data_IF_921674084154
#
_entry.id   IF_921674084154
#
_cell.length_a   1.000
_cell.length_b   1.000
_cell.length_c   1.000
_cell.angle_alpha   90.00
_cell.angle_beta   90.00
_cell.angle_gamma   90.00
#
_symmetry.space_group_name_H-M   'P 1'
#
loop_
_entity.id
_entity.type
_entity.pdbx_description
1 polymer ?
#
# COMPACT_ATOMS: atom_id res chain seq x y z
N UNK A 1 26.57 -47.20 10.74
CA UNK A 1 25.75 -46.09 10.53
C UNK A 1 26.11 -44.60 11.35
N UNK A 2 27.18 -43.62 10.55
CA UNK A 2 27.08 -42.64 10.83
C UNK A 2 25.83 -41.80 11.28
N UNK A 3 25.70 -41.26 12.58
CA UNK A 3 24.69 -40.34 13.06
C UNK A 3 24.86 -39.32 12.34
N UNK A 4 24.72 -38.32 11.63
CA UNK A 4 25.26 -37.06 11.22
C UNK A 4 24.24 -36.21 11.88
N UNK A 5 25.26 -35.54 13.11
CA UNK A 5 24.66 -34.26 13.84
C UNK A 5 24.17 -33.69 12.82
N UNK A 6 23.02 -33.17 12.66
CA UNK A 6 22.04 -32.13 12.26
C UNK A 6 22.93 -30.39 12.49
N UNK A 7 23.57 -29.97 11.46
CA UNK A 7 24.33 -28.87 12.04
C UNK A 7 23.62 -27.83 12.09
N UNK A 8 22.81 -28.07 13.24
CA UNK A 8 21.60 -26.45 13.78
C UNK A 8 22.18 -25.34 14.01
N UNK A 9 21.42 -24.87 12.94
CA UNK A 9 22.22 -23.00 13.06
C UNK A 9 20.97 -22.30 13.79
N UNK A 10 21.29 -20.73 14.18
CA UNK A 10 20.46 -20.18 14.65
C UNK A 10 19.63 -19.61 13.48
N UNK A 11 17.83 -19.37 13.54
CA UNK A 11 17.05 -18.76 12.57
C UNK A 11 17.64 -17.67 11.83
N UNK A 12 17.95 -16.45 12.59
CA UNK A 12 19.06 -15.46 11.67
C UNK A 12 19.84 -15.75 11.47
N UNK A 13 20.72 -16.75 11.25
CA UNK A 13 21.69 -16.89 10.41
C UNK A 13 21.11 -17.61 9.59
N UNK A 14 20.06 -18.12 9.58
CA UNK A 14 19.62 -19.36 8.10
C UNK A 14 18.55 -18.52 7.17
N UNK A 15 18.23 -17.21 7.74
CA UNK A 15 17.28 -16.06 7.53
C UNK A 15 19.09 -15.89 6.20
N UNK A 16 19.61 -15.16 6.83
CA UNK A 16 20.75 -14.59 6.28
C UNK A 16 21.26 -15.19 4.90
N UNK A 17 21.66 -16.75 5.37
CA UNK A 17 22.44 -17.48 4.22
C UNK A 17 21.09 -17.44 3.26
N UNK A 18 19.83 -17.57 3.26
CA UNK A 18 18.68 -17.86 2.34
C UNK A 18 18.58 -16.43 1.31
N UNK A 19 18.74 -15.07 2.13
CA UNK A 19 18.36 -13.73 1.77
C UNK A 19 19.95 -13.42 0.70
N UNK A 20 20.90 -13.95 1.05
CA UNK A 20 22.25 -13.66 0.22
C UNK A 20 21.82 -14.40 -1.40
N UNK A 21 21.23 -15.43 -1.20
CA UNK A 21 21.20 -16.19 -2.70
C UNK A 21 19.19 -16.50 -3.45
N UNK A 22 18.82 -15.01 -2.84
CA UNK A 22 17.50 -15.11 -3.74
C UNK A 22 17.75 -13.81 -3.94
N UNK A 23 17.89 -13.78 -5.72
CA UNK A 23 17.43 -12.74 -6.53
C UNK A 23 16.27 -12.38 -6.61
N UNK A 24 15.41 -11.38 -5.35
CA UNK A 24 13.87 -10.85 -5.56
C UNK A 24 13.81 -9.87 -6.57
N UNK A 25 14.01 -10.41 -7.92
CA UNK A 25 12.74 -9.02 -9.00
C UNK A 25 11.42 -9.46 -9.77
N UNK A 26 10.98 -9.32 -8.61
CA UNK A 26 9.66 -9.21 -9.60
C UNK A 26 8.93 -8.94 -10.45
N UNK A 27 8.52 -9.87 -11.88
CA UNK A 27 8.08 -8.86 -12.82
C UNK A 27 6.40 -7.94 -12.57
N UNK A 28 6.99 -6.94 -13.10
CA UNK A 28 5.69 -6.18 -13.32
C UNK A 28 4.44 -6.59 -13.70
N UNK A 29 2.99 -5.69 -12.99
CA UNK A 29 1.84 -6.26 -13.68
C UNK A 29 1.33 -4.82 -13.48
N UNK A 30 0.27 -4.67 -14.20
CA UNK A 30 -0.50 -3.56 -14.09
C UNK A 30 -1.75 -4.10 -13.57
N UNK A 31 -2.52 -3.20 -12.72
CA UNK A 31 -3.66 -3.94 -11.91
C UNK A 31 -4.44 -2.15 -11.23
N UNK A 32 -5.63 -2.51 -11.72
CA UNK A 32 -6.71 -1.14 -11.50
C UNK A 32 -6.36 -1.25 -9.55
N UNK A 33 -6.13 0.41 -9.34
CA UNK A 33 -6.02 1.09 -8.12
C UNK A 33 -6.64 0.01 -7.07
N UNK A 34 -8.34 -0.01 -7.48
CA UNK A 34 -9.31 -0.29 -6.10
C UNK A 34 -8.89 -1.91 -6.03
N UNK A 35 -8.12 -2.20 -6.45
CA UNK A 35 -7.28 -4.37 -6.50
C UNK A 35 -6.24 -4.05 -6.07
N UNK A 36 -5.40 -2.49 -5.59
CA UNK A 36 -4.15 -2.87 -5.16
C UNK A 36 -3.96 -2.81 -3.88
N UNK A 37 -4.74 -2.86 -3.03
CA UNK A 37 -4.54 -3.01 -1.51
C UNK A 37 -3.89 -4.14 -1.28
N UNK A 38 -3.04 -3.58 0.12
CA UNK A 38 -1.92 -4.75 0.22
C UNK A 38 -0.08 -5.01 -0.96
N UNK A 39 -1.06 -4.59 -2.33
CA UNK A 39 0.42 -4.82 -3.47
C UNK A 39 1.78 -4.30 -2.78
N UNK A 40 2.62 -4.97 -3.44
CA UNK A 40 3.92 -4.19 -3.58
C UNK A 40 4.01 -3.48 -4.96
N UNK A 41 4.66 -1.88 -5.06
CA UNK A 41 4.94 -1.03 -6.21
C UNK A 41 5.96 -1.64 -6.74
N UNK A 42 6.17 -2.26 -8.04
CA UNK A 42 7.01 -1.87 -9.19
C UNK A 42 7.37 -1.15 -10.06
N UNK A 43 7.49 0.53 -9.29
CA UNK A 43 8.07 1.34 -10.10
C UNK A 43 7.63 2.46 -8.75
N UNK A 44 8.51 3.50 -8.81
CA UNK A 44 8.17 4.68 -8.38
C UNK A 44 6.66 5.22 -8.59
N UNK A 45 6.21 6.19 -7.76
CA UNK A 45 4.72 7.19 -8.57
C UNK A 45 5.25 8.40 -8.34
N UNK A 46 4.99 9.16 -9.62
CA UNK A 46 5.49 10.18 -9.59
C UNK A 46 4.12 11.41 -9.65
N UNK A 47 3.72 12.50 -8.92
CA UNK A 47 2.23 13.23 -9.09
C UNK A 47 3.08 13.78 -10.69
N UNK A 48 1.60 13.67 -11.49
CA UNK A 48 1.52 14.06 -12.76
C UNK A 48 1.25 15.38 -12.71
N UNK A 49 0.28 16.13 -11.41
CA UNK A 49 0.04 17.20 -11.52
C UNK A 49 0.48 17.85 -10.26
N UNK A 50 0.25 18.90 -9.89
CA UNK A 50 0.19 19.69 -7.84
C UNK A 50 -0.95 19.22 -7.62
N UNK A 51 -0.81 18.73 -6.31
CA UNK A 51 -2.19 18.69 -5.39
C UNK A 51 -2.21 19.98 -4.21
N UNK A 52 -3.47 21.02 -3.82
CA UNK A 52 -4.20 20.93 -5.05
C UNK A 52 -3.89 21.39 -6.33
N UNK A 53 -4.37 21.72 -7.48
CA UNK A 53 -4.14 21.51 -8.33
C UNK A 53 -4.29 23.65 -8.55
N UNK A 54 -5.32 24.14 -7.76
CA UNK A 54 -5.68 25.39 -7.44
C UNK A 54 -5.70 25.72 -6.42
N UNK A 55 -5.44 27.40 -5.93
CA UNK A 55 -5.68 27.99 -4.50
C UNK A 55 -6.90 27.69 -4.30
N UNK A 56 -6.77 27.42 -2.71
CA UNK A 56 -8.55 27.02 -2.61
C UNK A 56 -8.70 27.55 -0.80
N UNK A 57 -10.12 28.16 -0.56
CA UNK A 57 -10.27 28.60 0.96
C UNK A 57 -10.87 27.27 1.47
N UNK A 58 -10.01 26.77 3.17
CA UNK A 58 -10.18 26.48 3.75
C UNK A 58 -11.20 26.57 4.91
N UNK A 59 -12.26 27.59 4.54
CA UNK A 59 -12.97 27.76 5.50
C UNK A 59 -14.39 28.71 4.13
N UNK A 60 -15.61 28.94 4.84
CA UNK A 60 -16.55 29.80 4.33
C UNK A 60 -16.28 30.57 4.78
N UNK A 61 -16.83 31.65 4.03
CA UNK A 61 -16.11 33.52 4.06
C UNK A 61 -16.69 34.25 2.76
N UNK A 62 -15.33 34.90 2.67
CA UNK A 62 -15.11 36.08 1.59
C UNK A 62 -14.07 35.96 1.30
N UNK A 63 -13.56 35.75 0.11
CA UNK A 63 -12.35 36.21 -0.53
C UNK A 63 -12.31 37.57 -0.56
N UNK A 64 -10.83 38.21 -0.16
CA UNK A 64 -10.57 39.21 -0.27
C UNK A 64 -8.99 39.67 -0.68
N UNK A 65 -8.55 40.37 -1.06
CA UNK A 65 -7.14 40.82 -0.77
C UNK A 65 -7.11 41.44 0.70
N UNK A 66 -6.00 40.42 1.41
CA UNK A 66 -5.87 41.01 2.64
C UNK A 66 -5.61 42.57 2.87
N UNK A 67 -4.82 43.15 1.88
CA UNK A 67 -4.41 44.70 1.87
C UNK A 67 -5.41 45.28 2.18
N UNK A 68 -7.01 45.41 1.88
CA UNK A 68 -8.05 45.76 1.89
C UNK A 68 -8.97 45.59 3.40
N UNK A 69 -8.45 44.58 4.37
CA UNK A 69 -8.66 44.41 5.58
C UNK A 69 -8.04 45.19 6.22
N UNK A 70 -6.89 45.60 6.10
CA UNK A 70 -5.42 45.98 6.99
C UNK A 70 -6.51 46.93 8.09
N UNK A 71 -6.26 47.10 9.49
CA UNK A 71 -6.93 48.28 10.46
C UNK A 71 -8.51 47.63 10.75
N UNK A 72 -9.11 46.77 9.93
CA UNK A 72 -10.28 46.17 10.68
C UNK A 72 -10.46 45.84 11.70
N UNK A 73 -11.75 46.18 12.50
CA UNK A 73 -11.91 45.26 13.53
C UNK A 73 -13.82 45.84 14.38
N UNK A 74 -14.07 45.12 15.38
CA UNK A 74 -15.66 45.23 15.61
C UNK A 74 -15.75 46.95 15.68
N UNK A 75 -15.35 47.49 15.80
CA UNK A 75 -15.10 49.04 16.44
C UNK A 75 -14.83 49.93 14.69
N UNK A 76 -14.45 49.09 14.19
CA UNK A 76 -13.85 49.97 12.58
C UNK A 76 -14.03 48.92 11.61
N UNK A 77 -14.93 48.70 11.48
CA UNK A 77 -15.20 47.77 9.94
C UNK A 77 -14.33 47.95 8.90
N UNK A 78 -14.20 47.55 8.43
CA UNK A 78 -13.66 47.62 6.33
C UNK A 78 -14.95 47.20 5.67
N UNK A 79 -15.44 48.21 5.00
CA UNK A 79 -16.74 47.92 3.91
C UNK A 79 -16.16 47.50 2.60
N UNK A 80 -16.36 45.96 2.27
CA UNK A 80 -16.10 45.19 1.19
C UNK A 80 -17.32 45.36 0.10
N UNK A 81 -17.12 45.65 -1.08
CA UNK A 81 -18.40 45.74 -2.57
C UNK A 81 -18.26 44.17 -2.39
N UNK A 82 -19.31 43.25 -2.63
CA UNK A 82 -19.85 41.71 -2.86
C UNK A 82 -20.13 41.76 -4.41
N UNK A 83 -19.01 41.21 -5.18
CA UNK A 83 -19.32 41.26 -6.75
C UNK A 83 -19.65 40.25 -7.28
N UNK A 84 -20.01 38.77 -6.32
CA UNK A 84 -20.79 37.74 -6.52
C UNK A 84 -19.90 36.69 -5.78
N UNK A 85 -20.63 35.20 -6.09
CA UNK A 85 -20.13 34.19 -5.62
C UNK A 85 -19.19 32.93 -6.36
N UNK A 86 -18.58 32.66 -5.39
CA UNK A 86 -17.60 30.91 -5.94
C UNK A 86 -18.31 30.29 -5.52
N UNK A 87 -19.27 29.51 -7.04
CA UNK A 87 -19.86 28.24 -6.64
C UNK A 87 -18.93 27.13 -6.30
N UNK A 88 -19.19 25.90 -5.69
CA UNK A 88 -18.55 24.78 -5.59
C UNK A 88 -18.45 24.42 -6.90
N UNK A 89 -17.39 23.70 -6.93
CA UNK A 89 -17.30 22.54 -8.01
C UNK A 89 -17.18 23.43 -9.40
N UNK A 90 -17.19 24.52 -9.63
CA UNK A 90 -16.33 25.52 -10.43
C UNK A 90 -15.29 26.51 -10.88
N UNK A 91 -14.92 26.35 -11.78
CA UNK A 91 -13.97 27.31 -11.67
C UNK A 91 -14.69 29.20 -11.74
N UNK A 92 -14.24 29.95 -11.21
CA UNK A 92 -14.12 31.44 -11.39
C UNK A 92 -13.59 32.56 -12.47
N UNK A 93 -13.78 33.34 -12.74
CA UNK A 93 -13.51 34.28 -13.55
C UNK A 93 -13.55 35.39 -12.93
N UNK A 94 -14.10 35.88 -11.92
CA UNK A 94 -14.06 36.93 -11.00
C UNK A 94 -12.70 37.34 -10.66
N UNK A 95 -12.36 38.84 -10.58
CA UNK A 95 -11.30 39.24 -10.34
C UNK A 95 -11.78 40.58 -9.83
N UNK A 96 -10.75 40.78 -8.43
CA UNK A 96 -11.18 41.32 -7.11
C UNK A 96 -10.21 42.74 -7.73
N UNK A 97 -10.79 44.04 -7.57
CA UNK A 97 -10.69 45.18 -7.21
C UNK A 97 -10.22 45.63 -6.21
N UNK A 98 -9.64 46.87 -5.85
CA UNK A 98 -10.05 47.21 -4.53
C UNK A 98 -10.78 47.45 -3.73
N UNK A 99 -11.25 47.27 -2.58
CA UNK A 99 -12.48 47.30 -2.04
C UNK A 99 -13.66 46.01 -2.52
N UNK A 100 -13.11 45.20 -3.07
CA UNK A 100 -14.06 44.03 -3.87
C UNK A 100 -13.79 42.89 -2.51
N UNK A 101 -14.97 42.13 -2.23
CA UNK A 101 -14.85 40.61 -1.96
C UNK A 101 -15.76 39.36 -2.81
N UNK A 102 -15.64 38.33 -2.70
CA UNK A 102 -16.55 37.62 -3.27
C UNK A 102 -16.75 36.53 -2.34
N UNK A 103 -17.95 35.85 -2.10
CA UNK A 103 -18.60 34.70 -1.31
C UNK A 103 -18.15 33.60 -1.93
N UNK A 104 -17.10 32.88 -0.57
CA UNK A 104 -16.84 31.72 -1.08
C UNK A 104 -16.89 30.31 -0.22
N UNK A 105 -17.09 29.69 -0.55
CA UNK A 105 -16.95 27.86 0.55
C UNK A 105 -15.86 27.60 0.65
N UNK A 106 -15.79 26.55 1.51
CA UNK A 106 -14.81 25.48 1.72
C UNK A 106 -14.28 24.66 0.27
N UNK A 107 -13.04 25.10 0.44
CA UNK A 107 -12.63 24.07 -1.34
C UNK A 107 -13.37 25.01 -2.20
N UNK A 108 -13.54 26.18 -2.48
CA UNK A 108 -13.98 27.08 -3.69
C UNK A 108 -12.51 27.58 -4.23
N UNK A 109 -12.24 27.35 -5.43
CA UNK A 109 -11.59 28.23 -6.10
C UNK A 109 -11.05 29.84 -5.72
N UNK A 110 -10.06 30.11 -5.28
CA UNK A 110 -9.84 31.72 -5.06
C UNK A 110 -10.11 32.29 -6.18
N UNK A 111 -10.96 33.63 -6.37
CA UNK A 111 -10.71 34.65 -7.39
C UNK A 111 -9.35 35.22 -7.95
N UNK A 112 -9.05 35.75 -9.33
CA UNK A 112 -8.66 36.34 -9.70
C UNK A 112 -7.72 37.50 -8.44
N UNK A 113 -6.36 37.86 -8.25
CA UNK A 113 -6.01 39.13 -7.46
C UNK A 113 -6.70 38.75 -5.58
N UNK A 114 -7.28 38.06 -5.30
CA UNK A 114 -7.44 37.17 -4.30
C UNK A 114 -6.69 36.32 -3.12
N UNK A 115 -5.98 36.73 -2.20
CA UNK A 115 -5.01 36.64 -2.01
C UNK A 115 -4.86 35.32 -0.05
N UNK A 116 -6.12 36.06 0.43
CA UNK A 116 -6.78 35.87 1.86
C UNK A 116 -8.10 35.50 1.81
N UNK A 117 -8.70 34.46 2.80
CA UNK A 117 -10.40 34.63 3.19
C UNK A 117 -10.78 34.88 4.69
N UNK A 118 -11.95 35.72 4.51
CA UNK A 118 -12.26 36.27 6.27
C UNK A 118 -13.22 34.98 6.31
N UNK A 119 -13.17 34.71 7.48
CA UNK A 119 -14.59 33.69 7.88
C UNK A 119 -15.69 34.13 7.79
N UNK A 120 -16.79 34.09 7.52
CA UNK A 120 -18.12 34.30 7.56
C UNK A 120 -18.52 34.73 9.00
N UNK A 121 -18.03 34.41 10.18
CA UNK A 121 -18.23 34.54 11.31
C UNK A 121 -17.30 35.92 11.67
N UNK A 122 -16.37 36.46 11.12
CA UNK A 122 -15.98 37.81 11.18
C UNK A 122 -16.52 38.83 10.24
N UNK A 123 -17.51 38.45 9.79
CA UNK A 123 -17.96 39.69 8.54
C UNK A 123 -19.62 40.01 9.31
N UNK A 124 -20.06 40.86 8.49
CA UNK A 124 -21.62 41.10 8.96
C UNK A 124 -22.09 41.71 7.91
N UNK A 125 -23.45 41.51 7.27
CA UNK A 125 -24.26 41.98 6.35
C UNK A 125 -24.35 43.42 6.65
N UNK A 126 -24.27 44.83 5.76
CA UNK A 126 -24.48 45.77 6.19
C UNK A 126 -25.45 46.78 5.03
N UNK A 127 -25.35 46.62 3.95
CA UNK A 127 -26.45 46.53 2.68
C UNK A 127 -26.26 45.70 1.53
N UNK A 128 -27.50 45.72 0.78
CA UNK A 128 -27.57 45.12 -0.27
C UNK A 128 -26.09 45.21 -0.93
N UNK A 129 -25.77 43.98 -1.13
CA UNK A 129 -24.22 43.63 -2.04
C UNK A 129 -23.03 44.61 -0.96
N UNK A 130 -22.86 44.64 0.24
CA UNK A 130 -22.00 45.69 1.24
C UNK A 130 -21.67 44.32 1.80
N UNK A 131 -20.35 43.84 2.60
CA UNK A 131 -19.93 43.44 3.65
C UNK A 131 -19.05 43.92 4.42
N UNK A 132 -19.47 44.13 5.91
CA UNK A 132 -18.70 44.74 6.72
C UNK A 132 -17.72 43.45 7.41
N UNK A 133 -16.27 43.75 7.10
CA UNK A 133 -15.04 43.06 7.78
C UNK A 133 -14.60 43.30 9.25
N UNK A 134 -15.03 42.48 9.85
CA UNK A 134 -14.89 42.75 11.56
C UNK A 134 -13.45 42.94 12.21
N UNK A 135 -12.63 41.52 11.31
CA UNK A 135 -11.23 40.93 11.33
C UNK A 135 -10.17 41.44 10.42
N UNK A 136 -9.22 41.43 10.39
CA UNK A 136 -8.14 42.15 9.31
C UNK A 136 -7.80 40.80 9.34
N UNK A 137 -7.11 40.06 8.06
CA UNK A 137 -6.36 38.87 7.80
C UNK A 137 -5.06 39.39 7.26
N UNK A 138 -3.98 38.19 7.24
CA UNK A 138 -3.04 37.87 6.97
C UNK A 138 -2.76 37.61 5.13
N UNK A 139 -1.94 37.70 4.51
CA UNK A 139 -1.44 36.96 2.96
C UNK A 139 -1.51 36.08 3.27
N UNK A 140 -2.07 34.91 2.36
CA UNK A 140 -2.53 33.39 2.82
C UNK A 140 -2.98 32.75 3.95
N UNK A 141 -3.93 33.78 4.60
CA UNK A 141 -4.59 33.56 5.78
C UNK A 141 -6.04 32.56 5.05
N UNK A 142 -6.05 31.43 5.68
CA UNK A 142 -7.71 30.34 5.02
C UNK A 142 -7.40 30.32 3.81
N UNK A 143 -6.46 29.59 3.15
CA UNK A 143 -6.13 29.11 2.42
C UNK A 143 -5.09 28.05 2.22
N UNK A 144 -5.14 27.05 0.77
CA UNK A 144 -4.33 26.53 0.83
C UNK A 144 -3.83 26.90 -0.44
N UNK A 145 -2.51 26.61 -0.92
CA UNK A 145 -2.10 26.95 -1.90
C UNK A 145 -1.81 25.64 -3.00
N UNK A 146 -1.61 26.07 -4.34
CA UNK A 146 -1.18 24.86 -5.66
C UNK A 146 0.05 24.45 -4.68
N UNK A 147 -0.14 22.91 -5.19
CA UNK A 147 0.63 22.20 -4.52
C UNK A 147 1.75 22.14 -3.10
N UNK A 148 0.33 22.88 -2.16
CA UNK A 148 0.98 22.68 -0.78
C UNK A 148 1.27 21.01 -0.44
N UNK A 149 0.34 20.39 -0.81
CA UNK A 149 0.33 18.58 -0.06
C UNK A 149 1.45 17.87 -1.26
N UNK A 150 1.81 18.08 -2.31
CA UNK A 150 2.30 17.64 -3.76
C UNK A 150 3.09 18.38 -4.68
N UNK A 151 3.92 18.70 -4.74
CA UNK A 151 4.29 19.42 -5.74
C UNK A 151 4.08 18.16 -7.16
N UNK A 152 4.14 18.84 -8.42
CA UNK A 152 4.26 18.16 -9.72
C UNK A 152 5.50 17.72 -9.72
N UNK A 153 5.87 15.96 -10.20
CA UNK A 153 7.06 15.43 -10.66
C UNK A 153 7.89 15.26 -9.17
N UNK A 154 7.23 14.87 -7.73
CA UNK A 154 7.12 14.95 -6.85
C UNK A 154 7.26 13.35 -6.31
N UNK A 155 7.87 12.22 -5.92
CA UNK A 155 7.55 10.94 -6.11
C UNK A 155 7.01 10.63 -4.67
N UNK A 156 5.88 10.71 -4.81
CA UNK A 156 4.44 10.01 -3.64
C UNK A 156 4.52 8.54 -2.97
N UNK A 157 5.11 7.77 -3.84
CA UNK A 157 5.17 6.39 -3.68
C UNK A 157 5.94 5.93 -4.04
N UNK A 158 7.46 5.31 -3.07
CA UNK A 158 8.82 4.34 -3.97
C UNK A 158 8.27 3.13 -4.26
N UNK A 159 9.38 2.91 -5.01
CA UNK A 159 9.10 1.11 -5.53
C UNK A 159 9.58 0.45 -4.08
N UNK A 160 9.21 -0.72 -4.03
CA UNK A 160 8.67 -1.62 -3.42
C UNK A 160 7.81 -1.05 -1.70
N UNK A 161 7.23 0.01 -1.82
CA UNK A 161 5.92 -0.03 -0.98
C UNK A 161 4.74 -0.71 -1.10
N UNK A 162 4.30 -1.27 0.26
CA UNK A 162 2.92 -2.20 0.21
C UNK A 162 2.10 -0.84 0.10
N UNK A 163 1.25 -1.23 -0.50
CA UNK A 163 -0.08 -0.23 -0.68
C UNK A 163 -0.80 -0.59 0.24
N UNK A 164 -1.59 0.81 1.15
CA UNK A 164 -1.97 0.61 2.33
C UNK A 164 -3.40 1.52 1.56
N UNK A 165 -4.77 2.02 2.67
CA UNK A 165 -5.51 2.43 2.51
C UNK A 165 -5.19 3.96 1.85
N UNK A 166 -4.66 4.85 2.98
CA UNK A 166 -3.87 6.35 2.18
C UNK A 166 -3.08 5.99 0.89
N UNK A 167 -2.47 4.86 1.02
CA UNK A 167 -1.60 5.33 -0.82
C UNK A 167 -2.83 5.05 -2.06
N UNK A 168 -3.69 4.22 -1.15
CA UNK A 168 -5.10 3.85 -2.35
C UNK A 168 -5.73 5.20 -2.99
N UNK A 169 -6.23 6.18 -1.66
CA UNK A 169 -6.61 7.76 -1.35
C UNK A 169 -5.76 8.00 -2.32
N UNK A 170 -4.30 8.55 -1.97
CA UNK A 170 -3.74 9.47 -2.67
C UNK A 170 -3.33 9.10 -4.64
N UNK A 171 -3.17 7.91 -4.67
CA UNK A 171 -3.41 7.67 -6.51
C UNK A 171 -4.80 8.06 -6.98
N UNK A 172 -5.94 7.79 -6.26
CA UNK A 172 -7.21 8.29 -6.82
C UNK A 172 -7.23 9.94 -7.03
N UNK A 173 -6.75 10.36 -5.67
CA UNK A 173 -6.30 12.11 -5.80
C UNK A 173 -5.27 12.83 -6.84
N UNK A 174 -4.83 11.67 -7.41
CA UNK A 174 -3.61 11.84 -8.53
C UNK A 174 -4.28 11.67 -9.57
N UNK A 175 -5.56 11.00 -10.15
CA UNK A 175 -5.92 10.75 -11.19
C UNK A 175 -5.32 8.81 -11.75
N UNK A 176 -4.48 8.44 -10.64
CA UNK A 176 -3.92 6.60 -10.93
C UNK A 176 -5.44 5.92 -10.84
N UNK A 177 -5.95 5.81 -11.68
CA UNK A 177 -6.69 4.67 -11.38
C UNK A 177 -6.12 3.09 -11.65
N UNK A 178 -5.29 3.17 -12.37
CA UNK A 178 -4.41 1.90 -12.50
C UNK A 178 -2.69 2.02 -11.63
N UNK A 179 -2.43 1.07 -11.44
CA UNK A 179 -0.85 1.37 -10.93
C UNK A 179 -0.07 0.01 -11.23
N UNK A 180 1.51 0.12 -11.25
CA UNK A 180 2.20 -0.95 -11.98
C UNK A 180 2.77 -1.44 -10.37
N UNK A 181 2.55 -2.87 -9.84
CA UNK A 181 2.78 -3.68 -8.88
C UNK A 181 3.76 -4.86 -9.25
N UNK A 182 4.00 -5.16 -8.07
CA UNK A 182 5.06 -6.45 -8.11
C UNK A 182 4.26 -7.61 -8.76
N UNK A 183 4.18 -8.44 -9.58
CA UNK A 183 3.77 -9.63 -9.41
C UNK A 183 3.37 -10.48 -7.98
N UNK A 184 2.29 -10.74 -7.31
CA UNK A 184 2.09 -12.27 -6.36
C UNK A 184 3.16 -13.28 -6.37
N UNK A 185 3.81 -13.84 -5.67
CA UNK A 185 4.67 -14.65 -5.58
C UNK A 185 4.07 -15.94 -5.30
N UNK A 186 4.18 -17.04 -6.88
CA UNK A 186 3.40 -18.52 -6.30
C UNK A 186 3.91 -19.20 -6.14
N UNK A 187 3.40 -19.93 -4.80
CA UNK A 187 4.32 -20.62 -3.57
C UNK A 187 3.51 -22.27 -3.23
N UNK A 188 4.39 -22.68 -4.00
CA UNK A 188 3.78 -24.44 -4.31
C UNK A 188 4.00 -25.18 -2.75
N UNK A 189 2.59 -25.56 -2.57
CA UNK A 189 2.77 -26.63 -1.32
C UNK A 189 2.31 -27.79 -1.36
N UNK A 190 3.51 -28.91 -1.05
CA UNK A 190 3.80 -30.36 -1.08
C UNK A 190 3.41 -31.05 0.46
N UNK A 191 2.81 -32.15 0.54
CA UNK A 191 2.24 -33.07 1.93
C UNK A 191 3.06 -33.80 1.60
N UNK A 192 3.77 -34.64 2.32
CA UNK A 192 4.16 -35.95 2.57
C UNK A 192 3.82 -36.81 3.55
N UNK A 193 3.35 -37.80 3.22
CA UNK A 193 3.53 -38.53 4.71
C UNK A 193 2.30 -39.81 4.25
N UNK A 194 2.71 -40.87 4.89
CA UNK A 194 1.82 -42.41 4.32
C UNK A 194 0.55 -41.92 5.21
N UNK A 195 0.78 -41.69 6.75
CA UNK A 195 -0.31 -41.35 7.76
C UNK A 195 -0.87 -40.18 7.79
N UNK A 196 -0.75 -39.49 6.42
CA UNK A 196 -1.43 -38.07 6.00
C UNK A 196 -2.45 -38.33 5.27
N UNK A 197 -3.99 -37.70 5.81
CA UNK A 197 -5.09 -37.97 4.85
C UNK A 197 -5.57 -36.64 4.28
N UNK A 198 -6.16 -36.40 3.64
CA UNK A 198 -7.49 -35.49 3.27
C UNK A 198 -8.10 -34.75 4.63
N UNK A 199 -8.74 -33.30 5.09
CA UNK A 199 -8.95 -33.12 5.88
C UNK A 199 -11.08 -34.07 6.14
N UNK A 200 -11.07 -33.98 4.93
CA UNK A 200 -12.56 -34.74 4.93
C UNK A 200 -12.49 -36.14 5.47
N UNK A 201 -11.55 -36.54 4.95
CA UNK A 201 -11.95 -38.15 5.37
C UNK A 201 -11.85 -38.36 7.21
N UNK A 202 -12.50 -39.69 7.79
CA UNK A 202 -12.45 -39.82 8.65
C UNK A 202 -10.68 -40.90 8.98
N UNK A 203 -10.04 -40.51 10.06
CA UNK A 203 -8.94 -41.15 10.26
C UNK A 203 -8.81 -42.43 10.86
N UNK A 204 -8.25 -43.44 10.35
CA UNK A 204 -8.33 -44.51 10.60
C UNK A 204 -6.99 -44.56 11.93
N UNK A 205 -6.84 -45.52 13.01
CA UNK A 205 -6.13 -45.14 14.07
C UNK A 205 -4.23 -45.57 13.19
N UNK A 206 -3.66 -45.03 13.51
CA UNK A 206 -2.04 -44.39 12.58
C UNK A 206 -2.64 -43.46 11.89
N UNK A 207 -3.67 -42.76 11.27
CA UNK A 207 -3.79 -41.77 10.68
C UNK A 207 -3.64 -40.23 10.89
N UNK A 208 -3.27 -39.37 10.26
CA UNK A 208 -3.53 -37.92 10.47
C UNK A 208 -4.38 -36.85 9.15
N UNK A 209 -5.10 -35.80 9.64
CA UNK A 209 -5.54 -34.92 8.71
C UNK A 209 -4.47 -34.29 8.27
N UNK A 210 -4.29 -33.97 7.26
CA UNK A 210 -3.19 -32.71 6.50
C UNK A 210 -3.84 -31.70 7.23
N UNK A 211 -3.42 -30.66 8.61
CA UNK A 211 -3.43 -29.48 8.87
C UNK A 211 -2.42 -28.53 8.48
N UNK A 212 -1.06 -28.89 8.08
CA UNK A 212 -0.09 -27.78 7.67
C UNK A 212 -0.27 -27.28 6.00
N UNK A 213 -0.53 -28.11 5.08
CA UNK A 213 -1.12 -27.33 4.11
C UNK A 213 -1.50 -26.27 3.92
N UNK A 214 -2.95 -26.55 4.85
CA UNK A 214 -3.89 -25.56 5.02
C UNK A 214 -3.31 -24.06 6.02
N UNK A 215 -2.94 -24.51 7.01
CA UNK A 215 -2.17 -23.39 7.66
C UNK A 215 -1.11 -22.43 6.57
N UNK A 216 -0.31 -23.52 6.57
CA UNK A 216 0.86 -22.57 5.36
C UNK A 216 0.20 -21.94 4.61
N UNK A 217 -0.74 -22.31 3.77
CA UNK A 217 -1.47 -21.97 2.50
C UNK A 217 -2.64 -20.40 2.96
N UNK A 218 -2.67 -20.82 4.32
CA UNK A 218 -3.95 -18.85 4.58
C UNK A 218 -2.20 -18.18 5.37
N UNK A 219 -1.49 -18.70 5.95
CA UNK A 219 0.19 -17.91 5.66
C UNK A 219 0.30 -17.28 4.72
N UNK A 220 1.05 -18.21 3.83
CA UNK A 220 0.69 -17.21 2.23
C UNK A 220 0.15 -16.26 1.74
N UNK A 221 -1.20 -16.77 2.00
CA UNK A 221 -2.36 -16.23 1.58
C UNK A 221 -2.31 -14.18 2.45
N UNK A 222 -2.04 -14.67 3.45
CA UNK A 222 -2.08 -13.21 4.64
C UNK A 222 -1.14 -12.35 4.14
N UNK A 223 0.02 -12.82 3.82
CA UNK A 223 1.46 -12.09 3.25
C UNK A 223 1.00 -11.65 1.70
N UNK A 224 0.13 -11.92 1.17
CA UNK A 224 0.09 -11.79 -0.30
C UNK A 224 0.62 -12.21 -1.29
N UNK A 225 1.30 -13.90 -1.37
CA UNK A 225 1.19 -14.98 -2.23
C UNK A 225 -0.04 -15.23 -2.69
N UNK A 226 0.34 -16.28 -3.88
CA UNK A 226 -0.81 -16.75 -4.69
C UNK A 226 -0.52 -18.43 -4.13
N UNK A 227 -1.43 -19.23 -3.36
CA UNK A 227 -0.92 -20.91 -3.11
C UNK A 227 -1.17 -21.74 -4.10
N UNK A 228 -0.17 -22.56 -4.68
CA UNK A 228 -0.34 -23.89 -5.53
C UNK A 228 -0.59 -25.45 -4.82
N UNK A 229 -1.90 -25.81 -4.88
CA UNK A 229 -1.69 -26.94 -3.62
C UNK A 229 -0.98 -28.16 -4.67
N UNK A 230 0.00 -28.80 -4.05
CA UNK A 230 0.35 -30.39 -5.03
C UNK A 230 0.04 -31.25 -4.63
N UNK A 231 -1.07 -31.40 -3.47
CA UNK A 231 -1.74 -32.59 -2.69
C UNK A 231 -0.95 -33.21 -1.57
N UNK A 232 -0.98 -34.07 -1.14
CA UNK A 232 -0.62 -35.57 -0.47
C UNK A 232 0.17 -36.27 -1.26
N UNK A 233 1.56 -36.58 -1.35
CA UNK A 233 2.05 -37.72 -1.70
C UNK A 233 2.69 -38.53 -0.87
N UNK A 234 2.89 -39.88 -1.55
CA UNK A 234 3.37 -40.96 -0.60
C UNK A 234 5.17 -40.23 -0.88
N UNK A 235 5.36 -41.19 0.69
CA UNK A 235 6.98 -40.74 1.15
C UNK A 235 7.95 -41.72 0.12
N UNK A 236 7.57 -41.58 -1.18
CA UNK A 236 8.87 -41.93 -2.10
C UNK A 236 9.60 -41.15 -2.67
N UNK A 237 11.27 -41.25 -2.64
CA UNK A 237 11.93 -40.59 -3.53
C UNK A 237 11.38 -40.20 -5.25
N UNK A 238 11.02 -41.09 -5.72
CA UNK A 238 10.32 -40.73 -6.69
C UNK A 238 8.95 -40.08 -6.75
N UNK A 239 8.04 -40.48 -6.52
CA UNK A 239 7.05 -39.08 -6.39
C UNK A 239 7.47 -37.45 -5.42
N UNK A 240 8.13 -37.86 -4.17
CA UNK A 240 8.76 -36.64 -3.93
C UNK A 240 9.36 -35.78 -5.24
N UNK A 241 10.56 -36.19 -5.81
CA UNK A 241 11.57 -35.53 -6.76
C UNK A 241 10.54 -35.64 -8.24
N UNK A 242 9.41 -35.94 -8.65
CA UNK A 242 8.52 -35.94 -9.78
C UNK A 242 7.40 -34.73 -9.31
N UNK A 243 7.01 -34.83 -8.13
CA UNK A 243 6.26 -33.21 -7.38
C UNK A 243 7.17 -31.81 -7.82
N UNK A 244 8.60 -32.17 -6.53
CA UNK A 244 9.56 -31.11 -6.68
C UNK A 244 9.40 -30.32 -7.79
N UNK A 245 10.04 -31.04 -9.22
CA UNK A 245 10.49 -30.47 -9.93
C UNK A 245 9.41 -30.48 -10.51
N UNK A 246 8.16 -30.80 -10.62
CA UNK A 246 6.87 -30.00 -11.29
C UNK A 246 6.56 -28.49 -10.72
N UNK A 247 6.64 -28.45 -9.06
CA UNK A 247 6.52 -27.10 -8.54
C UNK A 247 7.41 -26.46 -8.44
N UNK A 248 9.00 -26.86 -8.91
CA UNK A 248 9.95 -25.66 -8.97
C UNK A 248 9.72 -24.90 -10.17
N UNK A 249 9.10 -25.47 -11.49
CA UNK A 249 8.75 -24.99 -12.73
C UNK A 249 7.76 -23.92 -12.60
N UNK A 250 6.90 -23.99 -12.17
CA UNK A 250 5.37 -23.59 -11.78
C UNK A 250 5.67 -22.40 -10.89
N UNK A 251 5.94 -22.20 -9.91
CA UNK A 251 6.37 -21.78 -8.54
C UNK A 251 7.33 -21.07 -8.15
N UNK A 252 7.17 -19.88 -7.09
CA UNK A 252 8.60 -19.32 -6.85
C UNK A 252 9.44 -19.73 -5.75
N UNK A 253 8.43 -20.54 -5.15
CA UNK A 253 8.79 -20.94 -3.99
C UNK A 253 8.00 -22.33 -3.42
N UNK A 254 8.94 -22.84 -3.17
CA UNK A 254 8.33 -24.20 -3.25
C UNK A 254 8.49 -25.00 -1.49
N UNK A 255 7.31 -25.23 -1.04
CA UNK A 255 7.22 -25.64 0.66
C UNK A 255 6.96 -27.10 0.73
N UNK A 256 7.62 -27.97 1.31
CA UNK A 256 7.22 -29.21 1.60
C UNK A 256 7.24 -30.12 2.52
N UNK A 257 6.01 -30.18 3.38
CA UNK A 257 5.48 -30.71 4.39
C UNK A 257 5.73 -32.11 4.40
N UNK A 258 7.11 -32.67 5.20
CA UNK A 258 7.16 -34.05 5.21
C UNK A 258 7.00 -34.97 6.92
N UNK A 259 7.03 -36.23 6.83
CA UNK A 259 6.85 -36.76 8.07
C UNK A 259 8.26 -36.65 8.68
N UNK A 260 7.87 -36.77 10.31
CA UNK A 260 8.58 -36.60 11.09
C UNK A 260 10.38 -37.30 11.41
N UNK A 261 10.09 -38.80 10.57
CA UNK A 261 11.22 -39.99 10.53
C UNK A 261 12.47 -39.03 10.06
N UNK A 262 13.16 -39.57 9.99
CA UNK A 262 14.88 -39.28 10.03
C UNK A 262 15.21 -39.40 8.48
N UNK A 263 14.51 -41.05 8.17
CA UNK A 263 14.33 -41.29 6.61
C UNK A 263 13.95 -40.24 5.85
N UNK A 264 12.68 -39.59 6.19
CA UNK A 264 12.07 -38.41 5.00
C UNK A 264 12.76 -37.03 5.72
N UNK A 265 13.98 -36.78 6.03
CA UNK A 265 14.72 -35.37 6.27
C UNK A 265 15.70 -35.68 5.15
N UNK A 266 16.54 -37.04 4.94
CA UNK A 266 17.38 -37.12 4.38
C UNK A 266 16.88 -37.31 3.05
N UNK A 267 15.54 -37.95 2.58
CA UNK A 267 15.12 -37.74 0.98
C UNK A 267 14.71 -36.28 0.80
N UNK A 268 14.31 -35.67 1.81
CA UNK A 268 14.28 -34.09 1.39
C UNK A 268 15.12 -33.28 0.60
N UNK A 269 16.31 -33.63 1.99
CA UNK A 269 18.04 -33.24 1.09
C UNK A 269 18.46 -33.64 0.02
N UNK A 270 17.95 -34.85 -0.31
CA UNK A 270 18.48 -35.51 -1.44
C UNK A 270 18.19 -34.54 -2.80
N UNK A 271 16.36 -34.62 -3.00
CA UNK A 271 15.42 -34.12 -3.72
C UNK A 271 15.58 -32.70 -4.06
N UNK A 272 16.09 -32.23 -3.17
CA UNK A 272 16.58 -30.22 -2.82
C UNK A 272 17.98 -30.34 -4.03
N UNK A 273 18.87 -31.31 -3.67
CA UNK A 273 20.34 -31.18 -4.43
C UNK A 273 19.83 -31.71 -5.33
N UNK A 274 19.16 -32.24 -5.87
CA UNK A 274 18.71 -32.67 -7.57
C UNK A 274 17.82 -31.86 -8.46
N UNK A 275 17.51 -30.69 -7.98
CA UNK A 275 16.88 -29.18 -8.41
C UNK A 275 17.64 -28.96 -8.60
N UNK A 276 18.74 -28.46 -8.73
CA UNK A 276 20.17 -27.48 -8.85
C UNK A 276 20.58 -27.12 -7.72
N UNK A 277 21.36 -25.64 -8.27
CA UNK A 277 22.07 -25.36 -7.72
C UNK A 277 21.24 -24.22 -7.12
N UNK A 278 21.67 -23.35 -6.08
CA UNK A 278 23.12 -23.86 -4.85
C UNK A 278 22.58 -24.79 -3.93
N UNK A 279 21.76 -25.72 -4.39
CA UNK A 279 21.71 -27.09 -3.91
C UNK A 279 20.74 -26.68 -1.74
N UNK A 280 21.57 -27.70 -1.35
CA UNK A 280 20.89 -27.24 0.06
C UNK A 280 21.58 -26.23 1.33
N UNK A 281 21.44 -25.30 1.19
CA UNK A 281 21.89 -23.94 1.77
C UNK A 281 21.73 -24.41 3.46
N UNK A 282 20.91 -24.69 4.01
CA UNK A 282 20.87 -25.09 5.36
C UNK A 282 19.64 -26.42 5.76
N UNK A 283 20.40 -26.88 6.44
CA UNK A 283 19.80 -28.30 6.69
C UNK A 283 19.42 -28.34 8.16
N UNK A 284 18.85 -27.33 8.82
CA UNK A 284 18.38 -27.59 10.04
C UNK A 284 18.31 -26.05 10.87
N UNK A 285 17.13 -25.90 11.73
CA UNK A 285 17.00 -24.46 12.09
C UNK A 285 17.19 -24.56 13.60
N UNK A 286 17.42 -24.42 14.37
CA UNK A 286 17.51 -24.47 16.31
C UNK A 286 16.50 -23.63 16.62
N UNK A 287 15.07 -24.45 16.52
CA UNK A 287 13.85 -23.54 16.89
C UNK A 287 12.74 -24.69 17.87
N UNK A 288 12.28 -24.45 18.40
CA UNK A 288 11.05 -25.52 19.55
C UNK A 288 9.87 -24.64 19.31
N UNK A 289 8.99 -25.49 19.07
CA UNK A 289 8.36 -26.71 18.21
C UNK A 289 9.03 -27.00 16.74
N UNK A 290 9.67 -27.91 16.14
CA UNK A 290 10.74 -28.23 15.22
C UNK A 290 12.03 -28.34 15.40
N UNK A 291 12.52 -28.79 14.04
CA UNK A 291 14.04 -28.64 13.63
C UNK A 291 14.66 -28.04 12.68
#
# INVERSE_FOLDING_TARGET
MKTEFLNLIAPDEALQRLLQHLDVNPSPEVVFTTQALGRVTASPVLAPHPLPEFRRSTVDGYAVRAADTYGAGESLPAYLNLIGEVRMGHSTNLVLEPAQCALIHTGGMLPQNADAVVMVEDTQGSRPAEVEILRAVAVGENLIKTGEDVSQGEEVIPVGRRLRPAEIGGLMALGFTQVKVARRPRVGIISSGDEVIPPEQRPLPGQVRDVNSYTLAAVVEQVGGEVVHYGIIPDTREAMLETAKRAHRECDVVVITAGSSVSVRDLTAEVIAELGQPGVLVHGVNIRPGK
#
